data_IF_363712521750
#
_entry.id   IF_363712521750
#
_cell.length_a   1.000
_cell.length_b   1.000
_cell.length_c   1.000
_cell.angle_alpha   90.00
_cell.angle_beta   90.00
_cell.angle_gamma   90.00
#
_symmetry.space_group_name_H-M   'P 1'
#
loop_
_entity.id
_entity.type
_entity.pdbx_description
1 polymer ?
#
# COMPACT_ATOMS: atom_id res chain seq x y z
N UNK A 1 7.31 11.06 -8.84
CA UNK A 1 6.35 11.70 -8.43
C UNK A 1 6.27 11.56 -6.70
N UNK A 2 5.81 12.95 -5.94
CA UNK A 2 5.48 12.58 -4.56
C UNK A 2 4.52 11.65 -4.38
N UNK A 3 4.98 10.70 -3.43
CA UNK A 3 4.08 9.87 -2.26
C UNK A 3 2.43 9.84 -2.11
N UNK A 4 2.40 11.66 -2.07
CA UNK A 4 0.90 12.02 -1.67
C UNK A 4 0.33 11.84 -2.88
N UNK A 5 0.61 12.19 -4.18
CA UNK A 5 0.40 12.42 -5.57
C UNK A 5 -0.36 10.67 -5.86
N UNK A 6 0.68 9.77 -5.60
CA UNK A 6 0.65 8.39 -5.45
C UNK A 6 -0.51 7.90 -4.89
N UNK A 7 -1.10 8.02 -3.52
CA UNK A 7 -1.75 7.81 -2.57
C UNK A 7 -3.03 8.93 -3.50
N UNK A 8 -3.06 9.86 -3.65
CA UNK A 8 -4.63 10.59 -4.11
C UNK A 8 -4.81 10.15 -5.57
N UNK A 9 -3.35 9.17 -6.44
CA UNK A 9 -4.29 8.94 -7.49
C UNK A 9 -5.30 7.25 -7.44
N UNK A 10 -4.52 6.74 -6.71
CA UNK A 10 -4.95 5.57 -6.06
C UNK A 10 -5.89 5.72 -5.32
N UNK A 11 -6.20 6.34 -4.85
CA UNK A 11 -7.40 6.80 -3.66
C UNK A 11 -8.83 6.85 -5.08
N UNK A 12 -8.22 7.80 -6.40
CA UNK A 12 -9.04 8.40 -7.48
C UNK A 12 -9.80 7.12 -8.03
N UNK A 13 -8.59 6.00 -7.70
CA UNK A 13 -8.87 5.19 -8.31
C UNK A 13 -10.16 3.65 -8.11
N UNK A 14 -10.04 3.88 -6.26
CA UNK A 14 -11.07 3.29 -5.41
C UNK A 14 -11.93 4.27 -5.55
N UNK A 15 -12.84 5.25 -5.69
CA UNK A 15 -13.81 6.46 -5.44
C UNK A 15 -14.98 5.56 -6.37
N UNK A 16 -15.02 5.25 -7.71
CA UNK A 16 -15.79 3.88 -8.06
C UNK A 16 -16.09 2.94 -7.48
N UNK A 17 -17.11 2.58 -6.71
CA UNK A 17 -16.81 1.32 -5.25
C UNK A 17 -17.45 -0.11 -6.30
N UNK A 18 -16.57 -0.88 -5.85
CA UNK A 18 -16.50 -2.51 -6.49
C UNK A 18 -17.67 -2.82 -4.84
N UNK A 19 -18.64 -4.55 -5.44
CA UNK A 19 -19.31 -4.45 -4.54
C UNK A 19 -18.35 -5.96 -4.17
N UNK A 20 -18.40 -5.77 -2.20
CA UNK A 20 -16.95 -6.13 -1.97
C UNK A 20 -15.83 -6.49 -1.66
N UNK A 21 -15.18 -5.19 -2.21
CA UNK A 21 -13.94 -4.88 -2.31
C UNK A 21 -13.49 -4.44 -1.10
N UNK A 22 -12.12 -4.96 -0.79
CA UNK A 22 -11.78 -4.23 0.47
C UNK A 22 -10.01 -3.32 0.18
N UNK A 23 -9.17 -2.96 0.68
CA UNK A 23 -8.82 -1.94 0.74
C UNK A 23 -7.70 -2.52 1.54
N UNK A 24 -6.43 -2.70 1.76
CA UNK A 24 -5.55 -2.92 2.30
C UNK A 24 -4.32 -1.76 2.45
N UNK A 25 -3.98 -1.69 3.71
CA UNK A 25 -2.45 -1.00 3.72
C UNK A 25 -1.53 -1.73 4.38
N UNK A 26 -0.51 -1.77 3.54
CA UNK A 26 1.00 -2.98 4.08
C UNK A 26 1.84 -1.77 3.99
N UNK A 27 2.49 -2.13 5.21
CA UNK A 27 3.99 -1.48 5.84
C UNK A 27 4.99 -2.81 6.07
N UNK A 28 6.18 -2.97 5.72
CA UNK A 28 7.44 -3.60 6.31
C UNK A 28 8.39 -3.85 4.86
N UNK A 29 9.31 -4.65 5.84
CA UNK A 29 10.75 -4.74 5.11
C UNK A 29 10.99 -6.19 4.39
N UNK A 30 11.05 -6.32 3.13
CA UNK A 30 10.82 -7.52 2.27
C UNK A 30 12.35 -7.85 1.93
N UNK A 31 12.51 -9.30 1.71
CA UNK A 31 14.01 -9.31 1.17
C UNK A 31 13.43 -10.49 -0.26
N UNK A 32 12.36 -10.77 -0.43
CA UNK A 32 11.87 -11.42 -1.87
C UNK A 32 11.94 -10.56 -2.95
N UNK A 33 12.13 -9.21 -2.63
CA UNK A 33 11.59 -8.38 -4.00
C UNK A 33 13.49 -8.06 -4.63
N UNK A 34 14.19 -8.10 -4.15
CA UNK A 34 15.72 -7.99 -4.04
C UNK A 34 16.86 -8.47 -2.74
N UNK A 35 17.97 -8.52 -3.92
CA UNK A 35 19.47 -9.18 -3.01
C UNK A 35 19.32 -8.52 -1.57
N UNK A 36 18.77 -6.86 -1.53
CA UNK A 36 18.85 -6.39 0.01
C UNK A 36 17.40 -6.19 0.47
N UNK A 37 17.63 -6.44 1.57
CA UNK A 37 15.78 -5.37 2.64
C UNK A 37 15.66 -4.54 1.62
N UNK A 38 14.03 -4.32 1.56
CA UNK A 38 13.97 -3.06 1.13
C UNK A 38 12.75 -2.85 1.89
N UNK A 39 12.62 -1.62 2.49
CA UNK A 39 11.22 -0.88 2.99
C UNK A 39 10.10 -0.93 1.88
N UNK A 40 9.10 -1.48 2.08
CA UNK A 40 7.80 -1.60 1.70
C UNK A 40 6.76 -0.59 2.35
N UNK A 41 5.94 0.43 1.19
CA UNK A 41 4.62 0.77 1.42
C UNK A 41 3.76 0.66 0.37
N UNK A 42 2.85 -0.48 0.73
CA UNK A 42 1.83 -1.05 -0.28
C UNK A 42 0.23 -0.82 0.12
N UNK A 43 -0.59 -0.39 -1.34
CA UNK A 43 -1.85 -0.16 -1.36
C UNK A 43 -2.13 -0.97 -2.40
N UNK A 44 -3.16 -1.90 -1.50
CA UNK A 44 -3.81 -3.14 -2.36
C UNK A 44 -5.38 -2.90 -2.44
N UNK A 45 -5.71 -2.88 -3.73
CA UNK A 45 -7.11 -2.95 -4.19
C UNK A 45 -7.71 -4.05 -3.90
N UNK A 46 -8.49 -4.81 -3.59
CA UNK A 46 -8.63 -6.44 -3.54
C UNK A 46 -10.41 -6.14 -3.98
N UNK A 47 -10.91 -6.93 -5.16
CA UNK A 47 -12.24 -7.47 -5.65
C UNK A 47 -12.47 -8.75 -5.98
N UNK A 48 -13.81 -9.52 -5.22
CA UNK A 48 -14.18 -10.50 -5.64
C UNK A 48 -14.26 -11.01 -7.26
N UNK A 49 -13.61 -11.88 -8.31
CA UNK A 49 -14.52 -12.83 -9.02
C UNK A 49 -15.25 -14.29 -8.75
N UNK A 50 -15.63 -13.99 -10.18
CA UNK A 50 -16.30 -15.31 -10.52
C UNK A 50 -16.34 -16.44 -9.86
N UNK A 51 -14.88 -16.84 -9.46
CA UNK A 51 -14.33 -17.77 -9.19
C UNK A 51 -14.23 -18.35 -7.65
N UNK A 52 -14.92 -17.86 -6.84
CA UNK A 52 -13.80 -17.29 -5.54
C UNK A 52 -12.49 -16.94 -5.68
N UNK A 53 -11.75 -16.12 -6.29
CA UNK A 53 -10.74 -15.56 -6.09
C UNK A 53 -10.95 -14.45 -6.51
N UNK A 54 -9.82 -13.61 -6.03
CA UNK A 54 -9.43 -12.34 -5.80
C UNK A 54 -8.73 -11.31 -7.24
N UNK A 55 -9.42 -10.22 -7.83
CA UNK A 55 -8.48 -9.34 -8.37
C UNK A 55 -7.77 -8.65 -7.49
N UNK A 56 -6.48 -8.21 -7.74
CA UNK A 56 -5.87 -7.64 -6.82
C UNK A 56 -4.95 -6.24 -8.05
N UNK A 57 -5.12 -5.09 -7.49
CA UNK A 57 -4.59 -4.13 -7.90
C UNK A 57 -3.36 -3.72 -6.67
N UNK A 58 -2.54 -3.83 -6.99
CA UNK A 58 -1.12 -3.46 -6.55
C UNK A 58 -0.43 -1.90 -6.80
N UNK A 59 -0.09 -1.58 -5.72
CA UNK A 59 0.67 0.00 -5.61
C UNK A 59 1.82 0.07 -4.62
N UNK A 60 3.06 -0.94 -5.11
CA UNK A 60 4.11 -0.83 -3.95
C UNK A 60 5.03 -0.14 -4.07
N UNK A 61 5.62 0.67 -2.96
CA UNK A 61 6.76 1.67 -2.86
C UNK A 61 7.73 1.13 -2.19
N UNK A 62 9.27 1.60 -2.60
CA UNK A 62 10.32 0.75 -1.96
C UNK A 62 11.10 1.79 -2.34
N UNK A 63 11.68 1.74 -0.47
CA UNK A 63 12.35 2.40 0.04
C UNK A 63 13.96 2.23 0.41
N UNK A 64 15.40 2.42 0.60
CA UNK A 64 16.26 1.93 1.41
C UNK A 64 15.44 1.30 2.55
N UNK A 65 15.74 0.03 2.69
CA UNK A 65 15.81 -0.21 4.32
C UNK A 65 17.01 0.33 5.06
N UNK A 66 16.45 0.86 6.34
CA UNK A 66 17.42 1.59 7.50
C UNK A 66 16.92 1.06 8.85
N UNK A 67 17.71 1.24 9.68
CA UNK A 67 17.03 1.12 11.07
C UNK A 67 15.87 1.62 12.10
N UNK A 68 15.06 2.87 11.34
CA UNK A 68 14.11 3.19 11.01
C UNK A 68 12.96 2.98 10.90
N UNK A 69 12.98 2.72 9.17
CA UNK A 69 11.81 2.38 8.86
C UNK A 69 11.59 1.17 8.56
N UNK A 70 12.64 0.02 9.40
CA UNK A 70 12.27 -1.14 9.74
C UNK A 70 11.31 -1.82 11.17
N UNK A 71 11.32 -0.88 11.59
CA UNK A 71 10.41 -0.34 12.75
C UNK A 71 8.69 -0.51 12.28
N UNK A 72 8.42 0.09 11.41
CA UNK A 72 7.38 0.46 10.86
C UNK A 72 7.08 -1.24 10.46
N UNK A 73 6.13 -1.69 10.39
CA UNK A 73 5.15 -3.27 10.22
C UNK A 73 3.75 -3.18 10.26
N UNK A 74 2.95 -2.74 9.49
CA UNK A 74 1.43 -2.82 10.02
C UNK A 74 0.89 -3.55 8.44
N UNK A 75 -0.41 -3.69 9.08
CA UNK A 75 -1.29 -4.66 8.11
C UNK A 75 -2.61 -4.25 8.47
N UNK A 76 -3.36 -3.50 7.59
CA UNK A 76 -4.19 -2.65 8.08
C UNK A 76 -5.68 -2.69 6.71
N UNK A 77 -6.44 -3.69 7.16
CA UNK A 77 -7.85 -3.18 6.03
C UNK A 77 -8.84 -2.37 6.30
N UNK A 78 -9.42 -2.06 5.15
CA UNK A 78 -10.67 -0.68 5.30
C UNK A 78 -11.37 -0.97 6.47
N UNK A 79 -11.74 -2.33 6.06
CA UNK A 79 -13.21 -3.05 7.01
C UNK A 79 -12.73 -3.16 8.71
N UNK A 80 -11.37 -2.97 8.91
CA UNK A 80 -11.08 -3.35 10.61
C UNK A 80 -10.93 -1.30 11.27
N UNK A 81 -11.30 -0.73 10.15
CA UNK A 81 -11.27 1.05 10.19
C UNK A 81 -12.61 1.17 10.67
N UNK A 82 -12.90 2.55 11.66
CA UNK A 82 -14.16 3.00 11.75
C UNK A 82 -14.33 3.83 10.75
N UNK A 83 -12.95 4.40 10.50
CA UNK A 83 -12.79 5.61 9.43
C UNK A 83 -12.22 5.15 8.06
N UNK A 84 -12.16 6.22 6.94
CA UNK A 84 -11.60 6.55 5.56
C UNK A 84 -10.25 5.62 5.83
N UNK A 85 -9.63 4.51 5.34
CA UNK A 85 -8.50 4.20 5.02
C UNK A 85 -7.58 4.77 4.61
N UNK A 86 -7.63 5.93 3.85
CA UNK A 86 -6.91 7.11 3.10
C UNK A 86 -6.46 8.16 4.09
N UNK A 87 -7.74 8.66 5.08
CA UNK A 87 -7.33 9.52 5.95
C UNK A 87 -6.56 8.94 7.04
N UNK A 88 -6.82 7.69 7.55
CA UNK A 88 -5.76 7.10 8.09
C UNK A 88 -4.08 6.93 7.52
N UNK A 89 -4.44 6.56 6.71
CA UNK A 89 -2.83 6.46 5.51
C UNK A 89 -2.44 7.92 6.57
N UNK A 90 -2.98 8.62 6.20
CA UNK A 90 -2.48 10.35 5.79
C UNK A 90 -1.98 10.88 6.89
N UNK A 91 -2.79 10.40 8.16
CA UNK A 91 -2.07 10.93 9.40
C UNK A 91 -1.22 10.03 10.27
N UNK A 92 -1.27 8.82 9.56
CA UNK A 92 0.05 7.94 9.57
C UNK A 92 1.50 8.05 9.74
N UNK A 93 2.01 7.89 11.09
CA UNK A 93 3.70 8.26 11.40
C UNK A 93 4.34 7.67 10.17
N UNK A 94 4.20 6.56 9.49
CA UNK A 94 4.78 6.22 8.18
C UNK A 94 4.53 7.08 7.20
N UNK A 95 3.61 7.17 6.95
CA UNK A 95 3.11 7.81 5.46
C UNK A 95 4.10 9.47 5.71
N UNK A 96 3.76 10.07 6.70
CA UNK A 96 4.28 11.03 7.12
C UNK A 96 6.17 11.20 6.94
N UNK A 97 6.76 10.11 7.82
CA UNK A 97 8.36 9.77 7.34
C UNK A 97 8.59 9.37 5.94
N UNK A 98 7.74 8.52 5.24
CA UNK A 98 7.81 7.84 3.97
C UNK A 98 7.75 8.81 2.71
N UNK A 99 6.97 10.31 3.06
CA UNK A 99 6.94 11.22 2.24
C UNK A 99 7.70 12.05 1.94
N UNK A 100 8.80 12.53 2.72
CA UNK A 100 10.34 12.81 3.31
C UNK A 100 11.08 12.08 2.47
N UNK A 101 10.97 10.99 2.00
CA UNK A 101 12.30 9.94 1.70
C UNK A 101 11.80 10.09 0.14
N UNK A 102 13.73 9.44 0.08
CA UNK A 102 13.42 9.02 -1.76
C UNK A 102 13.47 7.98 -1.91
N UNK A 103 12.34 7.45 -2.32
CA UNK A 103 11.92 5.98 -2.78
C UNK A 103 12.98 5.70 -4.18
N UNK A 104 12.98 4.04 -4.40
CA UNK A 104 14.62 3.00 -4.86
C UNK A 104 13.48 2.93 -6.16
N UNK A 105 11.88 2.19 -6.17
CA UNK A 105 11.73 1.74 -6.67
C UNK A 105 9.70 2.59 -6.73
N UNK A 106 9.44 2.31 -7.91
CA UNK A 106 7.21 2.21 -7.61
C UNK A 106 7.12 0.80 -8.77
N UNK A 107 5.86 0.17 -8.34
CA UNK A 107 5.38 -0.80 -8.97
C UNK A 107 3.81 -0.76 -8.45
N UNK A 108 3.05 -0.71 -9.95
CA UNK A 108 1.63 -0.89 -10.21
C UNK A 108 1.60 -2.21 -10.67
N UNK A 109 0.76 -3.22 -10.67
CA UNK A 109 0.70 -4.20 -11.19
C UNK A 109 -0.82 -5.03 -11.12
N UNK A 110 -1.42 -5.77 -11.47
CA UNK A 110 -2.70 -6.47 -11.52
C UNK A 110 -2.01 -8.05 -10.98
N UNK A 111 -2.83 -8.58 -10.28
CA UNK A 111 -2.92 -9.61 -9.65
C UNK A 111 -3.76 -10.68 -9.39
N UNK A 112 -4.04 -12.19 -9.09
CA UNK A 112 -5.15 -12.89 -9.16
C UNK A 112 -4.48 -13.92 -7.53
N UNK A 113 -5.31 -14.34 -6.86
CA UNK A 113 -5.14 -15.44 -5.79
C UNK A 113 -5.34 -16.45 -6.47
#
# INVERSE_FOLDING_TARGET
MPLEDMVAIFEDLCSDPIEDEMILFETGTFTTVSDKPLFQLSLVRQAPNEDEEFYQVHLDIFYEACQENQMFHESTWDEDLEENIFDYIRDSEVFAYAKEQEYQAVKIYLDQT
#
